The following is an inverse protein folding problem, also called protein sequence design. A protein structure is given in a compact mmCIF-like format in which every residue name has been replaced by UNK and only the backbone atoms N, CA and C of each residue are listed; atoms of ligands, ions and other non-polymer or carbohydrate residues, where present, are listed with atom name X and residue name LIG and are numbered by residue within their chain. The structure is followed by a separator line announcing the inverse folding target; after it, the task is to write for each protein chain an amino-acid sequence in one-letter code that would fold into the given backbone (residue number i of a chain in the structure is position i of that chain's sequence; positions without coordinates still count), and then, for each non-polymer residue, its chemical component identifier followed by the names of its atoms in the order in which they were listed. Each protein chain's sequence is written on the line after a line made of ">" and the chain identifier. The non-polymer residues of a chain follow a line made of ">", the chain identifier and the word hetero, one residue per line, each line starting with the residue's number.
data_IF_985508241492
#
_entry.id   IF_985508241492
#
_cell.length_a   1.000
_cell.length_b   1.000
_cell.length_c   1.000
_cell.angle_alpha   90.00
_cell.angle_beta   90.00
_cell.angle_gamma   90.00
#
_symmetry.space_group_name_H-M   'P 1'
#
loop_
_entity.id
_entity.type
_entity.pdbx_description
1 polymer ?
#
# COMPACT_ATOMS: atom_id res chain seq x y z
N UNK A 1 8.00 32.64 -4.61
CA UNK A 1 7.11 31.87 -5.52
C UNK A 1 8.75 30.46 -6.00
N UNK A 2 9.56 31.24 -6.80
CA UNK A 2 10.63 30.58 -6.91
C UNK A 2 11.47 29.93 -6.20
N UNK A 3 11.82 30.59 -4.54
CA UNK A 3 12.54 29.94 -4.05
C UNK A 3 12.02 28.72 -3.49
N UNK A 4 10.87 28.10 -3.17
CA UNK A 4 10.30 27.22 -2.01
C UNK A 4 10.24 25.78 -3.02
N UNK A 5 10.05 26.37 -4.19
CA UNK A 5 10.26 25.04 -5.34
C UNK A 5 11.61 24.66 -5.66
N UNK A 6 12.48 25.38 -5.79
CA UNK A 6 13.83 25.14 -5.52
C UNK A 6 14.21 24.34 -4.11
N UNK A 7 13.73 24.96 -2.88
CA UNK A 7 13.79 24.08 -1.58
C UNK A 7 13.27 22.37 -1.95
N UNK A 8 12.27 22.53 -2.15
CA UNK A 8 11.51 21.25 -2.55
C UNK A 8 12.06 20.59 -3.25
N UNK A 9 12.75 20.98 -4.65
CA UNK A 9 13.36 20.11 -5.10
C UNK A 9 15.14 19.57 -4.77
N UNK A 10 15.36 20.61 -4.51
CA UNK A 10 16.79 20.62 -3.70
C UNK A 10 16.84 19.40 -2.62
N UNK A 11 15.68 19.13 -1.66
CA UNK A 11 15.42 17.95 -0.68
C UNK A 11 15.09 17.05 -1.05
N UNK A 12 14.50 16.45 -2.30
CA UNK A 12 13.99 15.59 -2.93
C UNK A 12 15.27 14.99 -3.73
N UNK A 13 16.19 15.77 -4.40
CA UNK A 13 17.51 15.47 -5.13
C UNK A 13 18.64 14.59 -3.93
N UNK A 14 18.61 15.48 -2.90
CA UNK A 14 18.83 14.50 -1.65
C UNK A 14 18.48 13.27 -0.82
N UNK A 15 17.31 13.11 -1.35
CA UNK A 15 17.04 11.74 -0.58
C UNK A 15 17.44 10.66 -1.49
N UNK A 16 18.21 9.55 -1.38
CA UNK A 16 17.90 8.24 -1.91
C UNK A 16 17.26 7.67 -3.04
N UNK A 17 17.41 7.06 -3.55
CA UNK A 17 16.46 7.11 -5.26
C UNK A 17 15.96 5.60 -4.42
N UNK A 18 13.92 5.98 -5.00
CA UNK A 18 13.04 4.72 -3.91
C UNK A 18 13.04 4.95 -2.83
N UNK A 19 13.67 6.08 -1.96
CA UNK A 19 13.50 6.47 -0.32
C UNK A 19 11.88 6.94 -0.89
N UNK A 20 11.61 7.86 -1.38
CA UNK A 20 10.10 8.20 -1.08
C UNK A 20 8.86 7.39 -1.99
N UNK A 21 9.11 6.05 -2.45
CA UNK A 21 8.42 4.54 -2.75
C UNK A 21 8.36 4.34 -1.53
N UNK A 22 9.41 3.69 -0.51
CA UNK A 22 9.50 2.82 0.30
C UNK A 22 8.67 3.22 1.20
N UNK A 23 8.73 4.69 1.42
CA UNK A 23 8.45 5.68 2.88
C UNK A 23 7.10 5.76 2.74
N UNK A 24 5.89 6.20 1.74
CA UNK A 24 4.87 5.93 0.92
C UNK A 24 4.13 4.38 1.49
N UNK A 25 4.83 3.48 0.31
CA UNK A 25 4.40 1.98 0.47
C UNK A 25 4.05 1.20 1.98
N UNK A 26 5.30 1.63 3.07
CA UNK A 26 5.24 1.24 4.41
C UNK A 26 4.14 1.87 4.79
N UNK A 27 3.98 3.41 5.08
CA UNK A 27 2.97 3.88 5.88
C UNK A 27 2.06 3.67 5.58
N UNK A 28 0.95 3.34 4.16
CA UNK A 28 0.12 3.96 3.98
C UNK A 28 -0.55 1.95 4.50
N UNK A 29 0.54 1.11 3.97
CA UNK A 29 0.35 -0.22 4.21
C UNK A 29 0.23 -0.63 5.87
N UNK A 30 1.04 -0.01 6.60
CA UNK A 30 0.66 0.18 8.05
C UNK A 30 -0.71 0.11 8.68
N UNK A 31 -1.14 1.61 8.08
CA UNK A 31 -2.17 2.10 8.87
C UNK A 31 -3.49 1.04 8.19
N UNK A 32 -3.70 0.52 7.05
CA UNK A 32 -4.44 -0.34 6.18
C UNK A 32 -4.47 -1.96 6.81
N UNK A 33 -3.13 -2.22 7.35
CA UNK A 33 -3.61 -3.35 8.31
C UNK A 33 -3.73 -2.98 9.98
N UNK A 34 -3.00 -2.04 10.14
CA UNK A 34 -4.10 -2.26 12.02
C UNK A 34 -5.35 -1.83 11.44
N UNK A 35 -5.60 -1.44 10.73
CA UNK A 35 -7.10 -0.36 10.37
C UNK A 35 -8.09 -1.50 9.59
N UNK A 36 -7.81 -2.81 9.51
CA UNK A 36 -7.97 -3.32 7.83
C UNK A 36 -9.18 -3.69 8.65
N UNK A 37 -9.95 -4.28 7.25
CA UNK A 37 -11.76 -4.51 7.29
C UNK A 37 -12.28 -5.72 7.66
N UNK A 38 -12.14 -5.79 9.27
CA UNK A 38 -12.45 -7.29 10.16
C UNK A 38 -13.99 -6.96 10.11
N UNK A 39 -14.74 -7.48 8.12
CA UNK A 39 -16.16 -7.60 8.20
C UNK A 39 -16.71 -8.62 9.71
N UNK A 40 -16.13 -10.06 9.75
CA UNK A 40 -16.38 -10.75 10.42
C UNK A 40 -16.78 -10.93 12.01
N UNK A 41 -15.53 -9.32 12.94
CA UNK A 41 -15.82 -9.04 13.82
C UNK A 41 -17.34 -8.23 13.91
N UNK A 42 -17.76 -7.20 12.95
CA UNK A 42 -19.21 -6.95 12.88
C UNK A 42 -19.97 -7.70 13.46
N UNK A 43 -20.11 -9.18 12.85
CA UNK A 43 -20.51 -10.39 13.23
C UNK A 43 -20.50 -11.08 14.35
N UNK A 44 -19.52 -11.61 14.82
CA UNK A 44 -19.09 -12.09 15.63
C UNK A 44 -17.91 -11.47 16.56
N UNK A 45 -17.89 -11.05 17.97
CA UNK A 45 -16.56 -10.29 18.05
C UNK A 45 -15.63 -11.67 18.64
N UNK A 46 -16.20 -12.46 18.30
CA UNK A 46 -15.09 -13.95 18.67
C UNK A 46 -14.24 -14.29 17.40
N UNK A 47 -14.81 -13.72 16.33
CA UNK A 47 -14.06 -14.21 15.29
C UNK A 47 -12.80 -13.71 15.11
N UNK A 48 -11.68 -14.42 14.49
CA UNK A 48 -10.36 -14.04 14.83
C UNK A 48 -9.52 -12.77 14.11
N UNK A 49 -10.88 -12.31 13.17
CA UNK A 49 -10.48 -10.91 12.13
C UNK A 49 -9.03 -11.24 11.14
N UNK A 50 -8.72 -12.44 11.13
CA UNK A 50 -7.76 -12.93 10.26
C UNK A 50 -7.89 -12.84 8.97
N UNK A 51 -9.05 -12.48 8.31
CA UNK A 51 -9.26 -12.38 6.95
C UNK A 51 -9.36 -10.81 6.77
N UNK A 52 -9.80 -10.23 7.70
CA UNK A 52 -10.14 -9.13 7.34
C UNK A 52 -8.76 -7.93 7.36
N UNK A 53 -8.14 -8.41 8.55
CA UNK A 53 -6.46 -8.13 8.41
C UNK A 53 -5.72 -8.09 7.09
N UNK A 54 -5.90 -9.58 6.51
CA UNK A 54 -5.31 -9.90 5.41
C UNK A 54 -5.82 -8.88 4.15
N UNK A 55 -7.23 -8.57 4.14
CA UNK A 55 -7.93 -8.09 3.01
C UNK A 55 -7.59 -6.68 3.01
N UNK A 56 -7.30 -5.71 3.96
CA UNK A 56 -6.89 -4.99 4.57
C UNK A 56 -5.16 -4.17 4.73
N UNK A 57 -4.80 -5.65 4.50
CA UNK A 57 -3.10 -5.32 4.44
C UNK A 57 -3.04 -5.49 2.90
N UNK A 58 -3.59 -6.39 1.84
CA UNK A 58 -3.29 -6.22 0.99
C UNK A 58 -3.85 -5.01 -0.30
N UNK A 59 -5.62 -4.60 0.31
CA UNK A 59 -5.85 -3.07 -0.17
C UNK A 59 -4.59 -2.15 -0.27
N UNK A 60 -4.37 -1.80 1.23
CA UNK A 60 -3.50 -1.27 1.69
C UNK A 60 -2.16 -0.98 0.90
N UNK A 61 -1.54 -2.10 0.90
CA UNK A 61 -0.29 -2.04 -0.40
C UNK A 61 -0.37 -2.01 -1.61
N UNK A 62 -1.42 -2.47 -2.47
CA UNK A 62 -1.81 -2.21 -3.62
C UNK A 62 -1.71 -0.14 -3.58
N UNK A 63 -2.52 0.41 -2.81
CA UNK A 63 -2.43 1.45 -2.93
C UNK A 63 -1.57 2.36 -2.45
N UNK A 64 -0.51 2.03 -1.36
CA UNK A 64 0.33 2.30 -0.86
C UNK A 64 1.83 2.16 -1.84
N UNK A 65 1.86 1.00 -2.85
CA UNK A 65 2.51 1.05 -3.84
C UNK A 65 2.07 2.09 -5.10
N UNK A 66 1.11 2.36 -5.34
CA UNK A 66 0.37 2.85 -6.58
C UNK A 66 0.69 4.41 -6.15
N UNK A 67 0.41 4.69 -4.84
CA UNK A 67 0.73 6.03 -4.94
C UNK A 67 2.41 6.61 -4.46
N UNK A 68 3.30 5.61 -3.98
CA UNK A 68 4.29 5.83 -3.90
C UNK A 68 5.35 5.44 -5.23
N UNK A 69 4.81 4.78 -6.12
CA UNK A 69 5.49 5.00 -7.64
C UNK A 69 4.54 6.34 -8.04
N UNK A 70 4.07 6.87 -7.79
CA UNK A 70 3.08 8.20 -8.47
C UNK A 70 3.51 9.05 -8.05
N UNK A 71 4.25 9.45 -6.79
CA UNK A 71 4.90 10.50 -5.86
C UNK A 71 6.41 9.99 -6.20
N UNK A 72 6.92 9.21 -6.21
CA UNK A 72 8.54 9.04 -6.15
C UNK A 72 8.99 9.72 -7.83
N UNK A 73 9.79 10.42 -8.39
CA UNK A 73 9.80 10.57 -9.42
C UNK A 73 11.09 9.32 -10.20
N UNK A 74 11.49 8.83 -9.69
CA UNK A 74 12.24 7.61 -9.97
C UNK A 74 11.49 6.26 -10.30
N UNK A 75 10.08 6.37 -9.92
CA UNK A 75 9.72 5.20 -9.90
C UNK A 75 7.96 5.34 -10.83
N UNK A 76 7.75 6.67 -10.90
CA UNK A 76 6.36 7.21 -12.09
C UNK A 76 6.27 6.38 -13.23
N UNK A 77 7.11 6.44 -13.86
CA UNK A 77 7.09 5.56 -15.32
C UNK A 77 6.22 4.04 -15.19
N UNK A 78 6.65 3.84 -13.95
CA UNK A 78 6.31 1.86 -13.65
C UNK A 78 5.20 2.08 -12.60
N UNK A 79 4.61 2.69 -12.57
CA UNK A 79 3.05 3.39 -11.67
C UNK A 79 2.20 2.01 -12.41
N UNK A 80 2.05 1.92 -13.82
CA UNK A 80 1.14 1.16 -14.10
C UNK A 80 0.88 0.03 -13.89
N UNK A 81 2.72 -0.55 -13.88
CA UNK A 81 2.90 -1.87 -13.79
C UNK A 81 2.91 -2.74 -12.37
N UNK A 82 2.96 -1.90 -11.66
CA UNK A 82 3.49 -1.67 -9.67
C UNK A 82 2.12 -1.65 -9.48
N UNK A 83 1.00 -0.96 -9.58
CA UNK A 83 -0.23 -0.88 -9.12
C UNK A 83 -1.12 -2.05 -9.93
N UNK A 84 -0.66 -2.65 -11.06
CA UNK A 84 -1.96 -4.01 -11.70
C UNK A 84 -0.77 -4.96 -10.97
N UNK A 85 0.34 -5.44 -10.46
CA UNK A 85 0.55 -6.21 -10.30
C UNK A 85 0.49 -6.41 -9.03
N UNK A 86 0.22 -5.26 -8.61
CA UNK A 86 -0.07 -5.48 -6.95
C UNK A 86 -1.68 -6.17 -6.58
N UNK A 87 -2.66 -5.73 -7.15
CA UNK A 87 -4.01 -5.55 -7.46
C UNK A 87 -4.19 -7.50 -7.85
N UNK A 88 -3.23 -7.96 -9.02
CA UNK A 88 -3.96 -9.07 -9.24
C UNK A 88 -3.48 -10.36 -8.10
N UNK A 89 -2.59 -10.30 -7.39
CA UNK A 89 -2.35 -11.81 -6.77
C UNK A 89 -3.76 -11.23 -5.14
N UNK A 90 -4.44 -10.09 -5.12
CA UNK A 90 -5.38 -9.98 -4.16
C UNK A 90 -6.87 -10.65 -4.65
N UNK A 91 -6.97 -11.41 -5.49
CA UNK A 91 -8.32 -12.50 -6.15
C UNK A 91 -7.62 -13.88 -5.82
N UNK A 92 -6.83 -13.68 -5.23
CA UNK A 92 -5.90 -15.02 -4.37
C UNK A 92 -6.34 -15.24 -3.16
N UNK A 93 -7.04 -14.54 -2.45
CA UNK A 93 -7.34 -14.29 -1.16
C UNK A 93 -8.50 -15.29 -0.69
N UNK A 94 -9.47 -14.87 -1.97
CA UNK A 94 -10.54 -15.84 -1.26
C UNK A 94 -10.62 -17.88 -1.85
N UNK A 95 -9.43 -17.71 -2.56
CA UNK A 95 -8.90 -19.62 -2.84
C UNK A 95 -8.26 -19.59 -1.13
N UNK A 96 -7.27 -18.80 -0.90
CA UNK A 96 -6.68 -19.36 0.04
C UNK A 96 -7.23 -19.10 1.25
N UNK A 97 -8.30 -18.41 1.62
CA UNK A 97 -8.90 -18.63 2.48
C UNK A 97 -9.69 -19.84 2.33
N UNK A 98 -9.91 -20.97 1.38
CA UNK A 98 -11.27 -22.06 1.31
C UNK A 98 -10.31 -22.90 1.56
N UNK A 99 -9.23 -22.77 1.65
CA UNK A 99 -7.64 -24.00 1.40
C UNK A 99 -7.59 -23.81 3.08
N UNK A 100 -7.45 -23.09 3.93
CA UNK A 100 -7.23 -22.42 5.63
C UNK A 100 -8.25 -23.04 6.56
N UNK A 101 -9.62 -23.02 5.68
CA UNK A 101 -10.60 -23.76 6.77
C UNK A 101 -10.97 -25.34 6.36
#
# INVERSE_FOLDING_TARGET
>A
MTSELAIVSSFIDFLPQGFIFGFFDNFILILGAYTGINIEKYIDDKASGVLGGVVGAGLANAISDGMGALIDPNMNDMFVGIFIGTIIPLFLIPVIEKLRK
#
